data_IF_860927224810
#
_entry.id   IF_860927224810
#
_cell.length_a   1.000
_cell.length_b   1.000
_cell.length_c   1.000
_cell.angle_alpha   90.00
_cell.angle_beta   90.00
_cell.angle_gamma   90.00
#
_symmetry.space_group_name_H-M   'P 1'
#
loop_
_entity.id
_entity.type
_entity.pdbx_description
1 polymer ?
#
# COMPACT_ATOMS: atom_id res chain seq x y z
N UNK A 1 -1.04 -8.62 -5.87
CA UNK A 1 -2.71 -9.18 -5.70
C UNK A 1 -3.24 -8.93 -7.16
N UNK A 2 -4.06 -9.68 -7.26
CA UNK A 2 -4.56 -10.19 -8.43
C UNK A 2 -5.52 -8.64 -9.01
N UNK A 3 -6.29 -7.70 -8.06
CA UNK A 3 -6.51 -6.38 -8.43
C UNK A 3 -5.75 -5.55 -8.63
N UNK A 4 -4.66 -5.51 -8.07
CA UNK A 4 -3.35 -4.29 -8.27
C UNK A 4 -2.66 -4.91 -10.10
N UNK A 5 -2.43 -5.94 -9.70
CA UNK A 5 -2.52 -6.38 -11.71
C UNK A 5 -2.97 -5.93 -12.76
N UNK A 6 -4.41 -5.75 -12.12
CA UNK A 6 -5.59 -5.24 -13.39
C UNK A 6 -5.42 -3.88 -13.38
N UNK A 7 -5.30 -3.19 -12.18
CA UNK A 7 -5.15 -1.77 -11.79
C UNK A 7 -4.10 -1.28 -12.77
N UNK A 8 -3.06 -1.94 -12.89
CA UNK A 8 -1.62 -1.65 -13.53
C UNK A 8 -1.86 -1.67 -15.23
N UNK A 9 -2.54 -2.37 -15.35
CA UNK A 9 -2.81 -2.83 -16.86
C UNK A 9 -4.04 -2.06 -17.78
N UNK A 10 -4.87 -1.88 -17.05
CA UNK A 10 -6.49 -0.83 -17.17
C UNK A 10 -6.29 -0.13 -18.40
N UNK A 11 -5.53 0.24 -18.80
CA UNK A 11 -5.33 1.28 -19.79
C UNK A 11 -5.04 0.57 -21.11
N UNK A 12 -4.19 -0.72 -21.32
CA UNK A 12 -3.65 -1.43 -22.22
C UNK A 12 -4.97 -3.02 -22.63
N UNK A 13 -5.48 -3.08 -21.43
CA UNK A 13 -6.61 -4.28 -21.83
C UNK A 13 -8.02 -3.68 -20.99
N UNK A 14 -8.71 -4.15 -21.21
CA UNK A 14 -10.04 -4.23 -21.21
C UNK A 14 -10.59 -5.19 -19.72
N UNK A 15 -10.56 -4.27 -18.44
CA UNK A 15 -10.82 -4.58 -17.52
C UNK A 15 -11.58 -5.74 -17.20
N UNK A 16 -13.03 -6.29 -17.79
CA UNK A 16 -13.50 -7.27 -17.98
C UNK A 16 -13.21 -8.44 -18.47
N UNK A 17 -12.20 -8.32 -19.38
CA UNK A 17 -11.15 -9.43 -19.94
C UNK A 17 -10.26 -10.36 -18.77
N UNK A 18 -9.65 -8.96 -18.21
CA UNK A 18 -8.62 -9.45 -17.05
C UNK A 18 -9.44 -9.92 -15.86
N UNK A 19 -10.60 -9.66 -15.63
CA UNK A 19 -11.29 -10.10 -14.31
C UNK A 19 -11.66 -11.37 -14.93
N UNK A 20 -12.22 -11.76 -16.29
CA UNK A 20 -12.34 -13.23 -16.45
C UNK A 20 -11.18 -14.11 -16.26
N UNK A 21 -9.91 -14.23 -17.02
CA UNK A 21 -8.78 -14.55 -16.99
C UNK A 21 -8.23 -14.69 -15.59
N UNK A 22 -8.41 -13.83 -14.80
CA UNK A 22 -8.02 -13.91 -13.32
C UNK A 22 -8.99 -14.48 -12.49
N UNK A 23 -10.28 -14.79 -13.32
CA UNK A 23 -11.03 -15.69 -12.16
C UNK A 23 -11.69 -14.82 -10.68
N UNK A 24 -11.56 -13.50 -11.24
CA UNK A 24 -12.07 -12.45 -10.24
C UNK A 24 -13.76 -11.98 -10.76
N UNK A 25 -14.24 -10.68 -9.60
CA UNK A 25 -15.11 -10.54 -9.84
C UNK A 25 -15.38 -8.58 -10.32
N UNK A 26 -15.78 -8.83 -11.66
CA UNK A 26 -16.02 -6.86 -11.54
C UNK A 26 -16.33 -6.28 -10.95
N UNK A 27 -17.31 -6.75 -10.20
CA UNK A 27 -17.91 -5.79 -9.14
C UNK A 27 -17.19 -6.02 -7.54
N UNK A 28 -16.34 -6.59 -7.77
CA UNK A 28 -15.16 -7.10 -6.15
C UNK A 28 -13.98 -6.00 -6.23
N UNK A 29 -13.92 -5.90 -7.67
CA UNK A 29 -12.86 -4.98 -8.20
C UNK A 29 -13.23 -3.50 -8.29
N UNK A 30 -14.10 -2.85 -8.81
CA UNK A 30 -14.51 -1.71 -8.86
C UNK A 30 -14.84 -1.30 -7.50
N UNK A 31 -15.96 -2.32 -6.28
CA UNK A 31 -15.39 -1.88 -4.82
C UNK A 31 -14.54 -1.54 -4.82
N UNK A 32 -13.21 -2.85 -4.94
CA UNK A 32 -12.07 -2.67 -4.25
C UNK A 32 -10.97 -1.24 -4.46
N UNK A 33 -11.26 -0.30 -5.95
CA UNK A 33 -11.07 1.08 -6.57
C UNK A 33 -11.62 1.51 -5.84
N UNK A 34 -12.90 1.81 -5.03
CA UNK A 34 -13.40 2.61 -4.40
C UNK A 34 -13.37 2.11 -2.80
N UNK A 35 -12.97 1.29 -2.99
CA UNK A 35 -13.06 1.40 -1.18
C UNK A 35 -11.83 1.96 -0.55
N UNK A 36 -12.38 2.91 0.63
CA UNK A 36 -11.10 3.92 1.83
C UNK A 36 -10.26 2.92 2.25
N UNK A 37 -9.26 3.53 2.41
CA UNK A 37 -8.04 2.61 3.50
C UNK A 37 -8.88 2.65 4.65
N UNK A 38 -8.97 0.83 4.92
CA UNK A 38 -9.14 0.62 6.12
C UNK A 38 -8.31 1.28 7.62
N UNK A 39 -9.34 1.31 8.52
CA UNK A 39 -8.21 1.98 9.87
C UNK A 39 -6.96 0.99 10.46
N UNK A 40 -6.73 -0.57 9.87
CA UNK A 40 -5.43 -0.81 9.92
C UNK A 40 -4.44 0.03 8.57
N UNK A 41 -4.93 0.01 7.67
CA UNK A 41 -4.10 0.10 6.18
C UNK A 41 -3.91 1.66 6.63
N UNK A 42 -4.39 2.65 7.26
CA UNK A 42 -4.52 4.05 7.92
C UNK A 42 -3.21 4.06 9.09
N UNK A 43 -3.43 3.30 10.07
CA UNK A 43 -2.41 2.85 11.03
C UNK A 43 -0.99 2.91 10.33
N UNK A 44 -1.10 1.54 9.22
CA UNK A 44 0.30 1.60 8.74
C UNK A 44 1.08 2.64 8.06
N UNK A 45 -0.06 3.26 6.94
CA UNK A 45 0.30 4.19 6.42
C UNK A 45 1.51 5.93 7.19
N UNK A 46 0.10 5.78 8.57
CA UNK A 46 1.10 6.49 9.29
C UNK A 46 2.34 6.33 9.66
N UNK A 47 2.42 4.82 9.98
CA UNK A 47 3.69 4.36 10.65
C UNK A 47 4.89 4.60 9.69
N UNK A 48 4.54 4.21 8.32
CA UNK A 48 5.28 4.18 7.52
C UNK A 48 5.79 5.81 7.16
N UNK A 49 4.56 6.68 7.44
CA UNK A 49 5.63 7.64 7.29
C UNK A 49 6.33 8.17 8.29
N UNK A 50 5.89 7.86 9.66
CA UNK A 50 7.11 8.12 10.90
C UNK A 50 8.57 7.46 10.30
N UNK A 51 8.29 5.83 9.89
CA UNK A 51 9.96 5.77 9.18
C UNK A 51 10.59 6.09 8.59
N UNK A 52 9.39 6.63 7.54
CA UNK A 52 10.22 7.08 6.55
C UNK A 52 11.01 8.59 7.13
N UNK A 53 10.46 9.71 7.87
CA UNK A 53 10.96 10.77 8.26
C UNK A 53 11.84 10.48 9.63
N UNK A 54 11.82 9.71 10.01
CA UNK A 54 13.07 8.92 11.09
C UNK A 54 14.31 8.97 10.17
N UNK A 55 14.08 7.80 8.92
CA UNK A 55 15.23 7.65 8.01
C UNK A 55 15.79 8.82 7.25
N UNK A 56 14.79 9.65 6.60
CA UNK A 56 15.30 10.22 6.21
C UNK A 56 16.56 12.18 6.82
N UNK A 57 15.59 11.96 8.24
CA UNK A 57 16.68 13.14 9.46
C UNK A 57 17.22 12.32 9.45
N UNK A 58 17.64 11.18 9.57
CA UNK A 58 18.83 10.44 10.17
C UNK A 58 19.99 10.30 9.07
N UNK A 59 19.48 10.87 7.55
CA UNK A 59 20.46 10.85 6.02
C UNK A 59 20.79 9.38 6.08
N UNK A 60 19.61 8.58 6.20
CA UNK A 60 19.66 7.46 5.50
C UNK A 60 20.40 6.32 6.65
N UNK A 61 21.42 6.76 7.59
CA UNK A 61 22.58 6.02 8.15
C UNK A 61 21.90 5.37 9.42
N UNK A 62 20.49 5.41 9.90
CA UNK A 62 19.73 4.53 10.58
C UNK A 62 19.26 3.00 9.93
N UNK A 63 19.58 1.79 10.45
CA UNK A 63 19.19 0.63 9.58
C UNK A 63 17.89 0.52 10.61
N UNK A 64 17.06 -0.58 10.32
CA UNK A 64 15.59 -0.82 11.15
C UNK A 64 15.34 -0.64 12.75
N UNK A 65 16.10 -1.44 13.32
CA UNK A 65 16.41 -1.28 14.54
C UNK A 65 16.89 -0.02 15.18
N UNK A 66 17.61 0.79 14.78
CA UNK A 66 17.51 2.21 14.81
C UNK A 66 16.60 2.78 14.56
N UNK A 67 15.61 3.08 13.69
CA UNK A 67 14.42 3.67 13.14
C UNK A 67 13.76 2.92 14.17
N UNK A 68 13.57 1.67 14.41
CA UNK A 68 12.55 1.25 15.24
C UNK A 68 12.55 2.00 16.90
N UNK A 69 14.02 2.09 17.32
CA UNK A 69 13.86 2.56 18.71
C UNK A 69 14.04 3.95 18.68
N UNK A 70 14.07 4.71 17.89
CA UNK A 70 14.24 6.17 17.48
C UNK A 70 12.63 6.45 17.46
N UNK A 71 11.79 5.60 17.17
CA UNK A 71 10.30 5.53 17.43
C UNK A 71 9.57 5.37 18.21
N UNK A 72 10.11 4.14 18.85
CA UNK A 72 9.64 4.19 20.53
C UNK A 72 10.11 5.40 21.56
N UNK A 73 10.82 6.17 20.50
CA UNK A 73 11.29 6.91 21.71
C UNK A 73 10.76 8.48 21.58
N UNK A 74 9.73 8.07 20.58
CA UNK A 74 8.79 9.89 20.10
C UNK A 74 7.20 9.40 20.60
N UNK A 75 7.27 8.50 20.93
CA UNK A 75 5.70 7.93 21.53
C UNK A 75 5.89 7.98 23.51
#
# INVERSE_FOLDING_TARGET
MKYAWITEHRDSFPVALMCQLLQVSRSGYYASVDRPPSRRAERTAKIHQSIRQVFDERHTVYGPAKVAQELAQRE
#
